data_IF_605956509633
#
_entry.id   IF_605956509633
#
_cell.length_a   1.000
_cell.length_b   1.000
_cell.length_c   1.000
_cell.angle_alpha   90.00
_cell.angle_beta   90.00
_cell.angle_gamma   90.00
#
_symmetry.space_group_name_H-M   'P 1'
#
loop_
_entity.id
_entity.type
_entity.pdbx_description
1 polymer ?
#
# COMPACT_ATOMS: atom_id res chain seq x y z
N UNK A 1 -2.91 111.09 -16.20
CA UNK A 1 -1.30 111.32 -15.79
C UNK A 1 -1.22 110.34 -14.68
N UNK A 2 0.17 110.62 -15.29
CA UNK A 2 1.71 109.80 -14.91
C UNK A 2 1.73 108.48 -14.33
N UNK A 3 2.25 107.57 -15.29
CA UNK A 3 3.75 106.68 -14.54
C UNK A 3 4.07 107.17 -13.70
N UNK A 4 5.17 106.04 -12.57
CA UNK A 4 6.62 105.85 -13.48
C UNK A 4 6.79 104.35 -13.13
N UNK A 5 7.23 103.71 -14.09
CA UNK A 5 8.33 102.51 -14.28
C UNK A 5 9.14 102.56 -12.75
N UNK A 6 8.93 101.00 -12.72
CA UNK A 6 9.83 100.31 -11.69
C UNK A 6 10.18 99.01 -12.34
N UNK A 7 11.67 98.72 -12.62
CA UNK A 7 12.91 98.13 -12.93
C UNK A 7 12.54 97.22 -12.02
N UNK A 8 12.40 96.14 -12.09
CA UNK A 8 12.79 94.93 -10.95
C UNK A 8 13.38 93.70 -11.58
N UNK A 9 15.28 93.71 -11.67
CA UNK A 9 15.58 92.70 -11.93
C UNK A 9 14.94 91.37 -10.87
N UNK A 10 14.78 90.61 -12.17
CA UNK A 10 14.04 89.13 -11.88
C UNK A 10 15.53 88.42 -11.66
N UNK A 11 16.25 88.15 -10.23
CA UNK A 11 17.25 87.36 -9.87
C UNK A 11 16.80 86.20 -10.39
N UNK A 12 17.29 84.97 -11.13
CA UNK A 12 17.12 84.03 -11.47
C UNK A 12 17.32 82.90 -10.49
N UNK A 13 16.77 82.09 -9.35
CA UNK A 13 16.62 81.25 -8.59
C UNK A 13 17.00 79.89 -9.41
N UNK A 14 18.35 79.64 -9.28
CA UNK A 14 19.10 78.29 -9.56
C UNK A 14 18.02 77.06 -8.80
N UNK A 15 17.42 76.04 -9.85
CA UNK A 15 16.52 74.69 -9.69
C UNK A 15 17.13 73.86 -9.00
N UNK A 16 16.94 73.80 -7.71
CA UNK A 16 17.38 72.99 -6.37
C UNK A 16 17.86 71.15 -7.54
N UNK A 17 19.23 71.03 -7.59
CA UNK A 17 19.63 69.86 -8.15
C UNK A 17 18.64 68.83 -7.16
N UNK A 18 18.34 67.77 -8.48
CA UNK A 18 17.20 66.77 -8.01
C UNK A 18 18.11 66.09 -7.11
N UNK A 19 17.05 65.69 -6.02
CA UNK A 19 17.64 65.19 -4.65
C UNK A 19 18.02 63.83 -5.49
N UNK A 20 19.13 63.09 -5.23
CA UNK A 20 19.64 61.43 -5.87
C UNK A 20 18.55 60.35 -5.21
N UNK A 21 17.69 60.02 -6.33
CA UNK A 21 16.27 58.83 -5.87
C UNK A 21 16.99 57.70 -5.27
N UNK A 22 16.28 57.23 -4.43
CA UNK A 22 16.61 55.96 -3.77
C UNK A 22 17.30 55.41 -4.28
N UNK A 23 18.67 55.16 -4.24
CA UNK A 23 19.63 54.21 -4.48
C UNK A 23 18.44 52.68 -4.95
N UNK A 24 18.58 52.47 -6.24
CA UNK A 24 17.90 51.19 -6.77
C UNK A 24 18.25 49.98 -5.77
N UNK A 25 17.53 49.33 -4.65
CA UNK A 25 17.76 48.62 -4.09
C UNK A 25 18.08 47.56 -4.47
N UNK A 26 18.97 46.69 -4.34
CA UNK A 26 19.92 45.82 -5.13
C UNK A 26 18.96 44.85 -5.50
N UNK A 27 18.89 44.48 -7.02
CA UNK A 27 18.51 43.66 -7.97
C UNK A 27 18.34 42.54 -7.24
N UNK A 28 17.17 41.36 -5.94
CA UNK A 28 17.17 41.05 -5.35
C UNK A 28 18.07 39.88 -5.85
N UNK A 29 19.43 39.48 -5.19
CA UNK A 29 19.86 38.69 -4.59
C UNK A 29 19.03 37.72 -4.16
N UNK A 30 18.26 37.13 -5.33
CA UNK A 30 17.58 35.62 -4.73
C UNK A 30 18.88 35.14 -3.54
N UNK A 31 18.55 35.45 -2.37
CA UNK A 31 19.75 35.04 -1.76
C UNK A 31 20.37 33.41 -2.30
N UNK A 32 21.42 33.91 -2.06
CA UNK A 32 22.20 32.41 -2.33
C UNK A 32 21.89 31.81 -0.54
N UNK A 33 20.97 31.25 -0.82
CA UNK A 33 20.12 30.30 0.08
C UNK A 33 20.54 28.87 0.29
N UNK A 34 21.95 28.53 -0.28
CA UNK A 34 22.89 27.77 0.01
C UNK A 34 22.40 26.93 -0.95
N UNK A 35 21.87 27.22 -1.99
CA UNK A 35 21.34 26.17 -3.22
C UNK A 35 22.66 25.71 -3.96
N UNK A 36 23.79 24.71 -3.54
CA UNK A 36 24.79 24.54 -3.92
C UNK A 36 24.45 23.60 -5.02
N UNK A 37 24.80 23.69 -6.39
CA UNK A 37 24.71 22.92 -7.55
C UNK A 37 24.99 22.06 -7.23
N UNK A 38 24.15 20.60 -7.72
CA UNK A 38 23.93 19.31 -7.24
C UNK A 38 25.37 19.16 -8.06
N UNK A 39 26.54 18.33 -7.90
CA UNK A 39 27.43 18.34 -8.39
C UNK A 39 27.88 16.45 -8.80
N UNK A 40 26.79 15.88 -8.27
CA UNK A 40 26.83 14.07 -7.39
C UNK A 40 26.33 13.73 -9.18
N UNK A 41 26.50 12.44 -9.03
CA UNK A 41 26.53 11.28 -10.24
C UNK A 41 24.59 11.67 -10.72
N UNK A 42 23.81 11.86 -11.67
CA UNK A 42 22.73 12.15 -11.85
C UNK A 42 22.44 10.00 -11.88
N UNK A 43 21.13 9.66 -10.95
CA UNK A 43 20.71 8.47 -11.10
C UNK A 43 20.23 8.45 -12.60
N UNK A 44 20.24 7.20 -13.10
CA UNK A 44 19.57 6.89 -14.59
C UNK A 44 17.75 7.20 -14.08
N UNK A 45 17.48 7.45 -15.46
CA UNK A 45 15.71 7.85 -15.35
C UNK A 45 15.17 6.17 -14.87
N UNK A 46 15.64 5.32 -15.57
CA UNK A 46 14.87 3.83 -15.29
C UNK A 46 14.58 3.60 -13.78
N UNK A 47 15.48 4.32 -12.78
CA UNK A 47 15.60 3.89 -11.14
C UNK A 47 14.66 4.69 -10.30
N UNK A 48 14.01 6.14 -11.19
CA UNK A 48 12.92 6.99 -10.43
C UNK A 48 12.16 6.04 -9.50
N UNK A 49 11.38 5.41 -10.34
CA UNK A 49 10.03 4.46 -9.27
C UNK A 49 11.14 3.90 -8.21
N UNK A 50 12.03 3.43 -7.85
CA UNK A 50 12.97 2.72 -6.52
C UNK A 50 12.65 3.91 -5.63
N UNK A 51 12.96 4.94 -6.02
CA UNK A 51 13.06 6.51 -4.84
C UNK A 51 11.90 6.55 -4.71
N UNK A 52 10.52 6.67 -4.72
CA UNK A 52 9.46 6.37 -4.70
C UNK A 52 8.82 5.58 -3.54
N UNK A 53 9.40 3.80 -4.20
CA UNK A 53 9.25 2.67 -3.67
C UNK A 53 9.35 2.72 -1.84
N UNK A 54 10.69 2.99 -2.29
CA UNK A 54 12.10 3.26 -0.96
C UNK A 54 11.10 4.14 0.09
N UNK A 55 11.06 5.46 -0.79
CA UNK A 55 10.31 6.65 0.50
C UNK A 55 8.87 5.97 1.12
N UNK A 56 8.02 5.57 0.24
CA UNK A 56 6.85 4.81 0.95
C UNK A 56 7.10 3.67 1.50
N UNK A 57 8.15 2.94 1.51
CA UNK A 57 8.31 2.38 2.77
C UNK A 57 9.12 2.87 4.06
N UNK A 58 10.01 3.49 3.90
CA UNK A 58 10.68 4.39 5.05
C UNK A 58 9.82 5.05 5.70
N UNK A 59 8.53 5.76 5.13
CA UNK A 59 7.42 6.45 5.32
C UNK A 59 6.52 5.49 6.07
N UNK A 60 6.15 4.46 5.70
CA UNK A 60 5.72 3.05 6.43
C UNK A 60 6.06 2.99 7.68
N UNK A 61 7.71 2.89 7.66
CA UNK A 61 8.18 2.37 9.06
C UNK A 61 8.70 3.46 10.05
N UNK A 62 8.45 4.66 9.53
CA UNK A 62 8.24 6.19 10.48
C UNK A 62 7.08 6.10 10.79
N UNK A 63 5.95 5.90 10.07
CA UNK A 63 4.63 6.02 11.03
C UNK A 63 4.34 4.88 12.47
N UNK A 64 5.10 5.09 13.26
CA UNK A 64 5.61 4.34 14.35
C UNK A 64 4.36 3.11 14.64
N UNK A 65 3.51 3.47 15.05
CA UNK A 65 2.36 2.79 15.85
C UNK A 65 1.43 2.31 15.01
N UNK A 66 0.58 2.48 13.40
CA UNK A 66 0.21 1.95 12.47
C UNK A 66 0.84 0.65 12.42
N UNK A 67 1.75 0.79 11.28
CA UNK A 67 2.22 -0.59 10.80
C UNK A 67 2.80 -1.61 12.12
N UNK A 68 3.72 -1.19 12.98
CA UNK A 68 4.16 -1.76 13.93
C UNK A 68 2.98 -2.51 14.89
N UNK A 69 2.13 -2.31 15.15
CA UNK A 69 0.63 -2.65 15.51
C UNK A 69 0.43 -3.75 14.56
N UNK A 70 0.18 -3.67 13.33
CA UNK A 70 -0.04 -4.50 12.70
C UNK A 70 0.69 -5.57 12.48
N UNK A 71 1.95 -5.32 12.30
CA UNK A 71 3.33 -6.23 12.56
C UNK A 71 3.06 -6.98 13.61
N UNK A 72 2.96 -6.79 14.61
CA UNK A 72 2.88 -7.09 16.10
C UNK A 72 1.98 -8.28 16.17
N UNK A 73 0.53 -7.95 15.68
CA UNK A 73 -1.04 -8.74 15.75
C UNK A 73 -0.13 -9.72 14.64
N UNK A 74 0.32 -9.26 13.40
CA UNK A 74 0.79 -10.74 12.57
C UNK A 74 2.17 -11.40 13.27
N UNK A 75 2.81 -11.29 13.82
CA UNK A 75 4.05 -11.96 14.77
C UNK A 75 3.04 -12.79 15.72
N UNK A 76 2.39 -12.17 16.22
CA UNK A 76 1.31 -12.86 17.84
C UNK A 76 0.75 -14.20 16.78
N UNK A 77 -0.11 -14.13 16.01
CA UNK A 77 -0.48 -14.97 14.95
C UNK A 77 0.20 -16.02 14.28
N UNK A 78 1.53 -15.59 14.04
CA UNK A 78 2.63 -16.77 13.61
C UNK A 78 3.56 -17.59 14.72
N UNK A 79 3.25 -16.70 16.34
CA UNK A 79 4.17 -17.71 17.25
C UNK A 79 2.77 -18.18 17.90
N UNK A 80 1.27 -17.89 17.74
CA UNK A 80 0.50 -18.90 18.53
C UNK A 80 0.22 -19.68 17.33
N UNK A 81 -0.05 -19.85 15.91
CA UNK A 81 -0.07 -20.75 14.91
C UNK A 81 1.37 -21.89 14.97
N UNK A 82 2.33 -21.33 14.85
CA UNK A 82 3.62 -22.26 15.07
C UNK A 82 3.52 -23.09 16.54
N UNK A 83 3.22 -22.58 17.27
CA UNK A 83 3.30 -23.02 19.16
C UNK A 83 2.21 -23.73 18.98
N UNK A 84 1.04 -23.95 18.11
CA UNK A 84 -0.04 -24.87 18.10
C UNK A 84 0.87 -26.18 17.27
N UNK A 85 1.56 -26.04 16.07
CA UNK A 85 2.36 -27.16 15.29
C UNK A 85 2.90 -27.52 16.27
N UNK A 86 3.89 -26.90 17.02
CA UNK A 86 4.92 -27.15 17.82
C UNK A 86 4.51 -28.38 19.10
N UNK A 87 3.11 -27.65 19.49
CA UNK A 87 2.67 -28.96 20.93
C UNK A 87 1.77 -29.74 20.19
N UNK A 88 1.24 -29.82 18.97
CA UNK A 88 0.54 -31.34 18.85
C UNK A 88 1.36 -32.06 17.96
N UNK A 89 2.72 -31.92 17.67
CA UNK A 89 4.05 -32.73 17.13
C UNK A 89 4.21 -33.49 18.43
N UNK A 90 4.62 -33.71 19.53
CA UNK A 90 4.02 -34.51 21.12
C UNK A 90 3.33 -35.07 21.03
N UNK A 91 1.98 -34.88 20.54
CA UNK A 91 0.33 -35.43 20.84
C UNK A 91 0.65 -35.25 22.50
N UNK A 92 1.01 -34.78 23.05
CA UNK A 92 0.48 -34.58 24.43
C UNK A 92 0.40 -32.66 25.04
N UNK A 93 -0.71 -32.36 25.38
CA UNK A 93 -0.83 -31.43 25.90
C UNK A 93 -1.31 -31.41 27.23
N UNK A 94 -0.72 -30.57 28.04
CA UNK A 94 -0.93 -30.56 29.18
C UNK A 94 -0.98 -32.03 30.10
N UNK A 95 -0.51 -32.90 29.80
CA UNK A 95 -0.75 -34.36 30.14
C UNK A 95 -1.78 -35.32 30.01
N UNK A 96 -2.45 -34.55 28.65
CA UNK A 96 -3.63 -35.06 27.78
C UNK A 96 -3.19 -35.58 26.30
N UNK A 97 -3.69 -36.75 26.25
CA UNK A 97 -2.88 -37.32 24.75
C UNK A 97 -3.77 -37.12 23.87
N UNK A 98 -3.32 -36.22 22.98
CA UNK A 98 -4.56 -36.12 21.91
C UNK A 98 -4.06 -37.48 20.95
N UNK A 99 -5.67 -37.86 20.66
CA UNK A 99 -5.47 -38.52 19.35
C UNK A 99 -4.45 -38.15 18.12
N UNK A 100 -4.07 -39.04 17.23
CA UNK A 100 -2.99 -38.39 16.20
C UNK A 100 -3.66 -38.00 15.39
N UNK A 101 -5.23 -38.99 14.47
CA UNK A 101 -5.61 -37.73 13.60
C UNK A 101 -5.97 -36.66 14.08
N UNK A 102 -6.97 -36.41 15.25
CA UNK A 102 -6.99 -35.09 16.10
C UNK A 102 -5.81 -34.37 16.01
N UNK A 103 -4.89 -34.67 16.04
CA UNK A 103 -3.22 -33.61 15.88
C UNK A 103 -2.81 -33.29 14.70
N UNK A 104 -3.17 -34.13 13.98
CA UNK A 104 -2.58 -34.06 11.99
C UNK A 104 -3.50 -32.95 11.66
N UNK A 105 -4.99 -33.41 12.02
CA UNK A 105 -6.08 -32.39 11.56
C UNK A 105 -5.77 -30.76 12.51
N UNK A 106 -5.26 -30.51 13.22
CA UNK A 106 -5.27 -29.28 13.89
C UNK A 106 -3.69 -28.41 13.31
N UNK A 107 -2.92 -29.51 13.70
CA UNK A 107 -1.72 -28.84 12.85
C UNK A 107 -1.85 -28.38 11.43
N UNK A 108 -3.01 -29.43 9.98
CA UNK A 108 -3.02 -28.57 9.51
C UNK A 108 -3.51 -27.49 9.05
N UNK A 109 -4.88 -27.26 9.84
CA UNK A 109 -5.50 -26.09 9.86
C UNK A 109 -5.06 -24.59 10.35
N UNK A 110 -3.75 -24.87 10.92
CA UNK A 110 -2.95 -23.82 11.11
C UNK A 110 -2.12 -22.47 10.65
N UNK A 111 -1.91 -23.31 9.57
CA UNK A 111 -1.79 -22.36 8.21
C UNK A 111 -2.76 -21.91 8.02
N UNK A 112 -4.08 -21.94 7.58
CA UNK A 112 -4.75 -21.65 6.76
C UNK A 112 -5.99 -20.73 7.35
N UNK A 113 -6.16 -21.19 9.34
CA UNK A 113 -6.64 -20.37 10.15
C UNK A 113 -5.59 -19.30 10.20
N UNK A 114 -4.36 -19.07 10.19
CA UNK A 114 -3.51 -17.70 10.62
C UNK A 114 -3.87 -16.95 8.90
N UNK A 115 -3.62 -17.60 8.19
CA UNK A 115 -3.87 -16.20 6.82
C UNK A 115 -5.75 -16.13 7.32
N UNK A 116 -6.80 -16.30 7.68
CA UNK A 116 -7.68 -15.85 7.54
C UNK A 116 -7.33 -14.56 8.66
N UNK A 117 -6.39 -14.55 9.73
CA UNK A 117 -5.90 -13.37 10.59
C UNK A 117 -4.93 -12.78 10.14
N UNK A 118 -3.98 -13.15 9.26
CA UNK A 118 -3.45 -12.20 8.55
C UNK A 118 -4.08 -11.28 7.46
N UNK A 119 -4.79 -11.67 7.09
CA UNK A 119 -5.89 -10.78 6.10
C UNK A 119 -6.61 -9.76 6.61
N UNK A 120 -6.93 -9.91 8.32
CA UNK A 120 -7.66 -8.80 9.02
C UNK A 120 -6.56 -7.94 9.48
N UNK A 121 -5.62 -8.48 9.92
CA UNK A 121 -4.08 -7.38 9.80
C UNK A 121 -3.80 -6.55 8.99
N UNK A 122 -4.15 -7.39 7.48
CA UNK A 122 -3.76 -6.49 6.76
C UNK A 122 -5.05 -5.46 6.06
N UNK A 123 -5.95 -6.11 6.16
CA UNK A 123 -7.30 -4.71 6.01
C UNK A 123 -6.96 -3.81 7.39
N UNK A 124 -6.73 -3.98 8.42
CA UNK A 124 -6.09 -2.65 9.46
C UNK A 124 -5.17 -2.00 8.67
N UNK A 125 -4.00 -2.66 8.05
CA UNK A 125 -2.64 -1.85 7.87
C UNK A 125 -2.96 -1.45 6.29
N UNK A 126 -3.62 -1.76 5.73
CA UNK A 126 -4.18 -1.44 4.45
C UNK A 126 -5.52 0.11 4.50
N UNK A 127 -6.25 0.01 5.45
CA UNK A 127 -7.01 0.99 5.69
C UNK A 127 -6.22 2.01 5.96
N UNK A 128 -5.63 1.89 7.10
CA UNK A 128 -4.82 2.74 7.71
C UNK A 128 -3.47 3.47 7.18
N UNK A 129 -3.18 2.85 5.94
CA UNK A 129 -1.61 3.19 5.18
C UNK A 129 -1.61 3.48 3.93
N UNK A 130 -2.38 2.26 3.13
CA UNK A 130 -2.35 2.06 2.09
C UNK A 130 -3.07 2.93 0.96
N UNK A 131 -5.09 2.51 1.75
CA UNK A 131 -5.73 3.81 0.99
C UNK A 131 -6.24 4.65 1.12
N UNK A 132 -5.57 5.68 1.91
CA UNK A 132 -4.48 7.00 1.94
C UNK A 132 -3.66 7.58 1.13
N UNK A 133 -2.72 7.26 0.29
CA UNK A 133 -1.60 7.33 -0.04
C UNK A 133 -1.49 8.15 -1.01
N UNK A 134 -2.33 8.31 -2.44
CA UNK A 134 -2.66 8.84 -3.49
C UNK A 134 -3.55 9.65 -3.32
N UNK A 135 -4.47 9.37 -2.70
CA UNK A 135 -5.79 10.65 -2.27
C UNK A 135 -4.77 11.75 -1.41
N UNK A 136 -3.57 11.20 -0.47
CA UNK A 136 -2.95 12.86 0.22
C UNK A 136 -2.48 13.23 -0.75
N UNK A 137 -1.54 12.72 -1.98
CA UNK A 137 -0.76 13.13 -2.75
C UNK A 137 -1.75 14.12 -3.64
N UNK A 138 -2.72 14.00 -3.82
CA UNK A 138 -3.77 14.56 -4.20
C UNK A 138 -4.16 15.73 -3.72
N UNK A 139 -4.51 15.50 -2.25
CA UNK A 139 -5.01 16.44 -1.86
C UNK A 139 -4.01 17.82 -1.34
N UNK A 140 -2.80 17.45 -0.99
CA UNK A 140 -1.45 18.42 -0.98
C UNK A 140 -0.75 18.87 -2.58
N UNK A 141 -1.74 18.76 -3.56
CA UNK A 141 -1.24 19.01 -4.89
C UNK A 141 0.21 18.61 -5.17
N UNK A 142 0.88 17.36 -4.87
CA UNK A 142 2.12 16.38 -5.05
C UNK A 142 2.22 16.62 -6.03
N UNK A 143 1.11 16.05 -7.07
CA UNK A 143 0.96 15.72 -8.83
C UNK A 143 1.51 16.69 -9.76
N UNK A 144 1.42 18.14 -8.92
CA UNK A 144 2.50 19.08 -9.94
C UNK A 144 3.80 18.95 -9.78
N UNK A 145 4.23 18.57 -8.59
CA UNK A 145 5.57 18.51 -7.82
C UNK A 145 6.10 17.19 -8.72
N UNK A 146 5.76 16.10 -8.83
CA UNK A 146 5.61 15.04 -9.70
C UNK A 146 6.14 15.27 -11.18
N UNK A 147 4.99 15.72 -11.31
CA UNK A 147 4.89 15.85 -13.14
C UNK A 147 5.60 17.03 -13.39
N UNK A 148 5.98 18.15 -13.04
CA UNK A 148 7.02 19.19 -13.41
C UNK A 148 8.40 18.56 -13.43
N UNK A 149 8.62 17.71 -12.36
CA UNK A 149 10.13 17.55 -12.88
C UNK A 149 10.03 16.25 -13.77
N UNK A 150 10.84 15.25 -14.01
CA UNK A 150 11.21 14.31 -14.90
C UNK A 150 10.39 13.13 -14.28
N UNK A 151 9.73 13.05 -13.56
CA UNK A 151 8.98 11.81 -13.19
C UNK A 151 7.69 11.20 -14.21
N UNK A 152 7.78 10.34 -14.64
CA UNK A 152 6.80 9.67 -15.60
C UNK A 152 5.66 8.98 -14.91
N UNK A 153 4.39 8.92 -15.43
CA UNK A 153 3.46 8.63 -14.92
C UNK A 153 3.28 7.08 -14.32
N UNK A 154 4.29 6.36 -14.90
CA UNK A 154 4.30 4.74 -14.83
C UNK A 154 5.50 4.88 -13.79
N UNK A 155 6.60 5.08 -13.69
CA UNK A 155 7.43 5.64 -12.44
C UNK A 155 6.48 5.92 -11.14
N UNK A 156 5.53 6.90 -10.93
CA UNK A 156 4.86 6.99 -10.07
C UNK A 156 3.93 5.89 -9.76
N UNK A 157 3.06 5.18 -10.58
CA UNK A 157 2.18 4.18 -10.48
C UNK A 157 2.76 2.77 -9.99
N UNK A 158 4.45 2.78 -10.73
CA UNK A 158 5.07 1.52 -10.13
C UNK A 158 5.47 1.72 -8.65
N UNK A 159 6.14 3.15 -8.45
CA UNK A 159 7.05 3.03 -7.04
C UNK A 159 5.46 3.03 -5.76
N UNK A 160 4.38 3.84 -6.29
CA UNK A 160 3.49 3.75 -5.27
C UNK A 160 3.15 2.26 -5.02
N UNK A 161 2.97 1.44 -6.08
CA UNK A 161 2.23 -0.22 -6.01
C UNK A 161 3.09 -0.87 -5.46
N UNK A 162 4.80 -0.64 -5.80
CA UNK A 162 5.65 -1.59 -5.06
C UNK A 162 6.15 -1.32 -3.64
N UNK A 163 6.29 -0.19 -3.82
CA UNK A 163 6.12 0.11 -2.02
C UNK A 163 5.08 -0.10 -1.16
N UNK A 164 3.95 -0.18 -1.93
CA UNK A 164 2.95 -0.72 -0.59
C UNK A 164 2.67 -2.16 -0.91
N UNK A 165 3.23 -2.77 -1.26
CA UNK A 165 3.25 -4.16 -1.70
C UNK A 165 4.48 -4.39 -0.98
N UNK A 166 5.34 -4.11 -0.75
CA UNK A 166 6.83 -4.44 0.23
C UNK A 166 5.85 -4.08 1.63
N UNK A 167 5.13 -2.95 1.53
CA UNK A 167 4.58 -2.60 3.61
C UNK A 167 3.57 -3.60 3.55
N UNK A 168 2.69 -4.16 2.54
CA UNK A 168 1.65 -5.48 2.74
C UNK A 168 2.38 -7.08 3.23
N UNK A 169 3.39 -6.94 2.23
CA UNK A 169 4.11 -8.02 1.86
C UNK A 169 4.74 -8.53 3.18
N UNK A 170 5.05 -7.78 4.25
CA UNK A 170 5.14 -8.29 5.67
C UNK A 170 4.49 -8.77 6.33
N UNK A 171 3.28 -8.48 6.21
CA UNK A 171 1.82 -9.53 6.83
C UNK A 171 1.52 -10.75 6.00
N UNK A 172 0.92 -10.69 4.81
CA UNK A 172 0.40 -11.15 3.81
C UNK A 172 1.57 -12.17 3.15
N UNK A 173 2.98 -12.19 3.60
CA UNK A 173 3.40 -13.10 2.48
C UNK A 173 4.35 -13.67 3.51
N UNK A 174 5.31 -12.57 4.72
CA UNK A 174 6.30 -13.00 5.52
C UNK A 174 5.73 -14.14 6.60
N UNK A 175 4.33 -13.84 6.90
CA UNK A 175 3.84 -14.86 7.84
C UNK A 175 3.77 -15.67 7.53
N UNK A 176 2.69 -16.47 6.27
CA UNK A 176 2.29 -17.08 5.93
C UNK A 176 3.69 -18.30 5.33
N UNK A 177 5.00 -17.79 5.15
CA UNK A 177 6.02 -18.18 4.30
C UNK A 177 7.07 -18.52 6.42
N UNK A 178 6.63 -18.04 7.06
CA UNK A 178 7.34 -18.21 8.43
C UNK A 178 6.45 -19.44 9.16
N UNK A 179 5.52 -19.60 8.90
CA UNK A 179 4.90 -20.86 9.26
C UNK A 179 4.95 -21.97 8.20
N UNK A 180 5.09 -21.64 7.32
CA UNK A 180 5.33 -22.88 6.37
C UNK A 180 6.78 -23.43 6.47
N UNK A 181 7.68 -22.67 6.53
CA UNK A 181 9.19 -22.76 7.16
C UNK A 181 9.31 -23.68 8.79
N UNK A 182 8.06 -23.57 9.49
CA UNK A 182 7.86 -24.23 10.93
C UNK A 182 7.69 -24.80 10.85
N UNK A 183 6.91 -25.51 9.87
CA UNK A 183 6.11 -26.46 9.52
C UNK A 183 7.25 -27.93 9.08
N UNK A 184 7.93 -27.37 7.96
CA UNK A 184 9.49 -27.89 7.72
C UNK A 184 10.21 -28.19 8.36
N UNK A 185 10.29 -27.26 9.68
CA UNK A 185 11.28 -27.47 10.69
C UNK A 185 10.76 -28.53 11.14
N UNK A 186 9.69 -28.72 11.65
CA UNK A 186 8.89 -30.09 12.38
C UNK A 186 8.84 -30.99 12.00
N UNK A 187 9.50 -31.83 10.88
CA UNK A 187 9.49 -33.25 10.19
C UNK A 187 10.26 -33.64 10.90
N UNK A 188 9.73 -35.07 11.14
CA UNK A 188 11.18 -35.97 12.10
C UNK A 188 11.94 -36.79 11.13
N UNK A 189 11.27 -36.99 9.86
CA UNK A 189 12.23 -37.74 8.95
C UNK A 189 12.44 -36.75 7.53
N UNK A 190 13.63 -37.50 6.69
CA UNK A 190 13.96 -36.78 5.52
C UNK A 190 12.88 -37.03 4.54
N UNK A 191 12.41 -38.24 4.47
CA UNK A 191 10.98 -38.86 3.81
C UNK A 191 9.79 -37.22 4.24
N UNK A 192 9.78 -37.49 5.18
CA UNK A 192 8.22 -36.37 5.77
C UNK A 192 8.98 -35.27 4.94
N UNK A 193 10.21 -34.37 5.05
CA UNK A 193 10.59 -33.48 5.03
C UNK A 193 10.10 -33.09 3.54
N UNK A 194 10.98 -34.06 2.50
CA UNK A 194 10.50 -33.88 1.23
C UNK A 194 9.21 -34.23 0.94
N UNK A 195 8.54 -35.00 1.58
CA UNK A 195 6.75 -34.54 1.17
C UNK A 195 6.60 -33.34 1.35
N UNK A 196 6.61 -32.92 2.69
CA UNK A 196 6.34 -31.15 3.22
C UNK A 196 6.64 -30.51 2.09
N UNK A 197 7.51 -30.20 1.43
CA UNK A 197 8.45 -28.94 0.73
C UNK A 197 7.78 -28.62 -0.20
N UNK A 198 6.68 -29.06 -0.60
CA UNK A 198 5.68 -28.68 -1.58
C UNK A 198 4.81 -27.38 -1.14
N UNK A 199 4.90 -27.13 0.19
CA UNK A 199 4.05 -26.08 1.47
C UNK A 199 4.78 -24.91 0.63
N UNK A 200 6.16 -24.70 0.61
CA UNK A 200 6.65 -23.41 0.64
C UNK A 200 6.12 -22.52 -0.82
N UNK A 201 6.16 -23.27 -1.97
CA UNK A 201 5.69 -22.27 -3.12
C UNK A 201 4.23 -22.47 -3.17
N UNK A 202 3.58 -23.20 -2.43
CA UNK A 202 2.39 -22.86 -2.61
C UNK A 202 2.12 -21.49 -1.01
N UNK A 203 2.87 -21.68 -0.24
CA UNK A 203 2.39 -20.27 0.70
C UNK A 203 2.74 -19.13 -0.17
N UNK A 204 4.08 -19.34 -0.77
CA UNK A 204 4.93 -17.96 -1.52
C UNK A 204 3.68 -17.30 -2.59
N UNK A 205 2.29 -18.53 -3.45
CA UNK A 205 1.62 -18.27 -4.55
C UNK A 205 0.47 -17.89 -3.64
N UNK A 206 0.20 -17.93 -2.67
CA UNK A 206 -0.80 -17.28 -1.83
C UNK A 206 -0.30 -15.72 -0.77
N UNK A 207 0.69 -15.98 -0.54
CA UNK A 207 0.66 -15.03 0.10
C UNK A 207 1.04 -13.77 -0.95
N UNK A 208 1.31 -13.84 -2.41
CA UNK A 208 2.27 -12.83 -3.01
C UNK A 208 0.97 -12.76 -4.03
N UNK A 209 -0.15 -13.49 -4.21
CA UNK A 209 -1.44 -13.26 -4.68
C UNK A 209 -2.21 -12.33 -3.50
N UNK A 210 -2.05 -12.55 -2.46
CA UNK A 210 -3.02 -11.99 -1.18
C UNK A 210 -2.72 -10.95 -0.98
N UNK A 211 -0.94 -10.16 -0.71
CA UNK A 211 -0.40 -8.75 -1.23
C UNK A 211 -0.75 -8.41 -1.90
N UNK A 212 -0.64 -8.59 -2.79
CA UNK A 212 -0.90 -7.84 -4.70
C UNK A 212 -2.23 -7.55 -4.40
N UNK A 213 -3.46 -7.88 -4.00
CA UNK A 213 -4.37 -7.56 -4.00
C UNK A 213 -5.25 -6.82 -2.79
N UNK A 214 -4.05 -7.16 -1.55
CA UNK A 214 -4.18 -5.59 -0.43
C UNK A 214 -3.47 -4.65 -0.75
N UNK A 215 -2.58 -4.30 -1.90
CA UNK A 215 -1.76 -3.09 -1.98
C UNK A 215 -2.71 -2.53 -3.06
N UNK A 216 -3.02 -2.69 -4.39
CA UNK A 216 -3.43 -2.60 -5.38
C UNK A 216 -5.10 -1.93 -4.85
N UNK A 217 -5.82 -2.97 -4.64
CA UNK A 217 -7.21 -2.33 -4.28
C UNK A 217 -7.27 -1.12 -3.54
N UNK A 218 -7.07 -1.09 -2.44
CA UNK A 218 -7.07 0.11 -1.56
C UNK A 218 -6.48 1.22 -2.23
N UNK A 219 -5.21 1.09 -3.22
CA UNK A 219 -4.78 2.34 -3.85
C UNK A 219 -5.46 2.51 -4.60
N UNK A 220 -6.06 1.81 -5.43
CA UNK A 220 -7.01 1.95 -5.78
C UNK A 220 -8.43 2.97 -5.88
N UNK A 221 -8.97 2.37 -4.82
CA UNK A 221 -9.42 3.72 -4.44
C UNK A 221 -9.00 4.75 -3.35
N UNK A 222 -7.85 5.25 -3.37
CA UNK A 222 -7.15 5.69 -2.88
C UNK A 222 -6.89 6.91 -4.15
N UNK A 223 -6.89 6.64 -5.25
CA UNK A 223 -6.88 6.86 -6.47
C UNK A 223 -8.41 7.72 -6.95
N UNK A 224 -9.41 7.31 -6.67
CA UNK A 224 -11.01 7.93 -6.77
C UNK A 224 -10.75 9.32 -6.14
N UNK A 225 -10.95 9.17 -4.79
CA UNK A 225 -11.31 10.63 -4.34
C UNK A 225 -9.79 11.50 -3.64
N UNK A 226 -10.20 12.55 -3.93
CA UNK A 226 -8.67 13.68 -3.06
C UNK A 226 -9.04 13.69 -1.91
N UNK A 227 -9.84 13.22 -1.30
CA UNK A 227 -9.58 13.07 0.83
C UNK A 227 -9.35 12.22 1.16
N UNK A 228 -8.40 11.69 1.42
CA UNK A 228 -7.91 10.35 2.32
C UNK A 228 -8.82 9.94 3.34
N UNK A 229 -9.80 10.66 3.66
CA UNK A 229 -10.87 10.36 4.60
C UNK A 229 -11.70 9.43 3.85
N UNK A 230 -12.40 10.03 3.01
CA UNK A 230 -13.17 9.18 2.19
C UNK A 230 -12.88 8.09 1.49
N UNK A 231 -11.84 8.18 0.77
CA UNK A 231 -10.60 6.83 0.76
C UNK A 231 -10.91 5.88 1.28
N UNK A 232 -10.41 6.01 2.89
CA UNK A 232 -10.43 5.05 3.74
C UNK A 232 -12.01 4.60 3.86
N UNK A 233 -13.01 5.21 4.10
CA UNK A 233 -14.09 4.99 4.64
C UNK A 233 -14.50 3.83 3.14
N UNK A 234 -14.63 4.47 1.74
CA UNK A 234 -15.21 3.89 0.34
C UNK A 234 -14.01 2.56 0.22
N UNK A 235 -12.77 2.21 1.17
CA UNK A 235 -12.20 1.00 1.33
C UNK A 235 -12.79 0.10 2.55
N UNK A 236 -13.24 1.15 3.19
CA UNK A 236 -13.80 -0.18 4.38
C UNK A 236 -15.14 -0.14 4.49
N UNK A 237 -15.70 0.25 3.44
CA UNK A 237 -16.91 0.15 2.56
C UNK A 237 -17.17 -1.41 1.68
N UNK A 238 -16.30 -0.74 1.02
CA UNK A 238 -15.89 -2.14 -0.12
C UNK A 238 -16.01 -3.27 0.91
N UNK A 239 -15.19 -3.59 1.42
CA UNK A 239 -14.37 -4.72 2.15
C UNK A 239 -15.68 -5.45 3.37
N UNK A 240 -15.97 -4.38 3.84
CA UNK A 240 -17.27 -5.12 5.09
C UNK A 240 -18.64 -5.10 4.74
N UNK A 241 -19.12 -4.13 3.81
CA UNK A 241 -19.94 -4.39 3.29
C UNK A 241 -20.51 -4.66 1.91
N UNK A 242 -19.71 -4.91 0.81
CA UNK A 242 -19.88 -5.73 -0.40
C UNK A 242 -19.36 -6.97 -0.17
N UNK A 243 -17.97 -6.72 0.79
CA UNK A 243 -17.52 -8.57 1.00
C UNK A 243 -18.63 -9.25 1.92
N UNK A 244 -19.16 -8.47 2.68
CA UNK A 244 -19.86 -8.85 3.61
C UNK A 244 -21.21 -9.56 3.03
N UNK A 245 -21.77 -8.91 2.23
CA UNK A 245 -22.84 -9.29 1.07
C UNK A 245 -22.55 -10.39 0.16
N UNK A 246 -21.42 -10.59 -0.27
CA UNK A 246 -20.79 -11.46 -1.30
C UNK A 246 -21.02 -12.72 -0.71
N UNK A 247 -20.27 -12.81 0.78
CA UNK A 247 -20.27 -13.60 1.76
C UNK A 247 -21.81 -14.39 1.98
N UNK A 248 -22.44 -13.31 2.38
CA UNK A 248 -24.08 -14.19 2.54
C UNK A 248 -24.59 -14.81 1.42
N UNK A 249 -24.31 -14.11 -0.01
CA UNK A 249 -25.16 -14.37 -0.97
C UNK A 249 -24.59 -15.88 -1.38
N UNK A 250 -22.85 -15.92 -1.42
CA UNK A 250 -22.51 -17.20 -1.51
C UNK A 250 -23.31 -18.52 -0.76
N UNK A 251 -23.64 -18.32 0.42
CA UNK A 251 -23.55 -19.00 1.62
C UNK A 251 -25.31 -19.55 1.32
N UNK A 252 -26.09 -18.33 1.00
CA UNK A 252 -27.54 -18.39 0.50
C UNK A 252 -27.68 -19.42 -0.59
N UNK A 253 -27.03 -18.82 -1.81
CA UNK A 253 -27.35 -19.42 -3.15
C UNK A 253 -26.38 -20.50 -3.44
N UNK A 254 -24.98 -21.13 -2.38
CA UNK A 254 -24.07 -21.55 -2.75
C UNK A 254 -23.55 -21.86 -4.27
N UNK A 255 -23.81 -20.46 -4.80
CA UNK A 255 -22.79 -20.18 -6.54
C UNK A 255 -21.22 -19.51 -6.08
N UNK A 256 -20.84 -19.21 -6.81
CA UNK A 256 -19.17 -18.45 -7.03
C UNK A 256 -19.33 -16.84 -6.38
N UNK A 257 -20.66 -16.28 -6.09
CA UNK A 257 -20.70 -14.85 -5.88
C UNK A 257 -19.24 -15.06 -4.83
N UNK A 258 -19.21 -15.34 -3.40
CA UNK A 258 -18.15 -15.58 -2.77
C UNK A 258 -16.45 -15.10 -3.67
N UNK A 259 -16.56 -14.85 -4.57
CA UNK A 259 -15.13 -14.78 -5.30
C UNK A 259 -15.31 -12.90 -5.47
N UNK A 260 -16.15 -12.53 -5.22
CA UNK A 260 -16.32 -10.40 -5.19
C UNK A 260 -15.89 -10.57 -3.83
N UNK A 261 -15.72 -11.48 -2.95
CA UNK A 261 -14.87 -11.10 -1.44
C UNK A 261 -13.64 -11.69 -1.50
N UNK A 262 -12.99 -10.46 -1.32
CA UNK A 262 -11.01 -10.54 -1.63
C UNK A 262 -10.76 -11.90 -0.60
N UNK A 263 -11.36 -11.43 0.79
CA UNK A 263 -10.86 -12.74 2.04
C UNK A 263 -11.53 -14.07 1.56
N UNK A 264 -12.65 -14.31 1.19
CA UNK A 264 -13.02 -15.64 1.09
C UNK A 264 -12.18 -15.89 0.03
N UNK A 265 -12.21 -14.91 -1.48
CA UNK A 265 -11.11 -15.60 -2.51
C UNK A 265 -9.48 -16.26 -1.90
N UNK A 266 -9.13 -15.62 -1.32
CA UNK A 266 -7.96 -15.74 -0.38
C UNK A 266 -8.41 -16.92 0.44
N UNK A 267 -9.10 -17.09 1.05
CA UNK A 267 -9.05 -18.41 2.31
C UNK A 267 -9.50 -19.67 1.37
N UNK A 268 -10.67 -19.21 0.44
CA UNK A 268 -10.63 -20.27 -1.27
C UNK A 268 -9.09 -21.26 -1.70
N UNK A 269 -9.09 -19.96 -1.71
CA UNK A 269 -7.05 -20.41 -2.83
C UNK A 269 -6.90 -21.37 -2.04
N UNK A 270 -6.40 -20.78 -0.75
CA UNK A 270 -5.82 -21.33 0.74
C UNK A 270 -5.73 -22.83 1.07
N UNK A 271 -7.28 -22.77 1.16
CA UNK A 271 -7.43 -24.45 1.17
C UNK A 271 -7.47 -25.11 0.17
N UNK A 272 -7.65 -24.94 -0.81
CA UNK A 272 -7.57 -25.67 -2.47
C UNK A 272 -6.05 -25.99 -2.45
N UNK A 273 -5.40 -24.97 -2.57
CA UNK A 273 -3.84 -25.32 -2.93
C UNK A 273 -3.24 -26.19 -1.88
N UNK A 274 -3.27 -26.11 -0.50
CA UNK A 274 -2.72 -26.47 0.36
C UNK A 274 -3.63 -28.22 0.62
N UNK A 275 -4.68 -28.38 -0.17
CA UNK A 275 -5.39 -29.65 0.02
C UNK A 275 -5.74 -29.92 0.88
N UNK A 276 -6.48 -28.84 2.21
CA UNK A 276 -6.88 -28.82 3.59
C UNK A 276 -8.35 -29.52 3.34
N UNK A 277 -9.20 -29.81 4.10
CA UNK A 277 -10.40 -30.18 4.65
C UNK A 277 -10.89 -29.23 5.42
N UNK A 278 -11.42 -27.97 4.90
CA UNK A 278 -12.08 -26.80 5.99
C UNK A 278 -13.06 -27.82 7.14
N UNK A 279 -12.48 -27.98 8.09
CA UNK A 279 -13.51 -28.24 9.51
C UNK A 279 -15.05 -27.34 9.71
N UNK A 280 -15.17 -26.00 9.52
CA UNK A 280 -16.18 -25.49 9.75
C UNK A 280 -16.51 -25.49 8.07
N UNK A 281 -18.13 -26.48 8.18
CA UNK A 281 -18.61 -26.80 6.90
C UNK A 281 -19.42 -25.57 6.10
N UNK A 282 -18.35 -24.42 5.68
CA UNK A 282 -18.78 -23.43 5.13
C UNK A 282 -18.98 -23.74 3.72
N UNK A 283 -20.11 -22.58 2.96
CA UNK A 283 -19.89 -22.34 1.54
C UNK A 283 -19.52 -23.24 0.68
N UNK A 284 -19.52 -24.13 -0.78
CA UNK A 284 -18.95 -24.03 -1.40
C UNK A 284 -17.65 -23.97 -1.73
N UNK A 285 -16.91 -24.41 -1.64
CA UNK A 285 -15.34 -24.28 -1.87
C UNK A 285 -15.15 -23.17 -3.26
N UNK A 286 -14.90 -21.91 -3.40
CA UNK A 286 -13.85 -21.21 -4.47
C UNK A 286 -12.81 -21.97 -4.83
N UNK A 287 -12.68 -22.61 -5.89
CA UNK A 287 -11.92 -23.19 -6.75
C UNK A 287 -11.16 -22.25 -7.38
N UNK A 288 -9.76 -22.82 -6.78
CA UNK A 288 -8.42 -22.02 -7.16
C UNK A 288 -8.33 -21.54 -8.81
N UNK A 289 -8.86 -21.66 -9.65
CA UNK A 289 -8.68 -21.23 -11.38
C UNK A 289 -9.98 -19.77 -10.52
N UNK A 290 -11.02 -19.73 -10.09
CA UNK A 290 -11.90 -18.69 -9.33
C UNK A 290 -11.17 -17.53 -8.71
N UNK A 291 -10.79 -18.62 -7.60
CA UNK A 291 -9.94 -17.73 -6.45
C UNK A 291 -9.12 -16.80 -7.49
N UNK A 292 -7.89 -17.28 -7.78
CA UNK A 292 -6.78 -16.61 -8.42
C UNK A 292 -7.58 -15.66 -9.69
N UNK A 293 -8.54 -16.07 -10.17
CA UNK A 293 -8.93 -14.90 -11.38
C UNK A 293 -8.97 -13.85 -10.51
N UNK A 294 -10.32 -13.84 -9.65
CA UNK A 294 -10.81 -12.78 -8.96
C UNK A 294 -10.13 -12.20 -8.25
N UNK A 295 -8.69 -12.52 -7.81
CA UNK A 295 -7.38 -11.40 -7.05
C UNK A 295 -6.52 -11.05 -7.94
N UNK A 296 -6.91 -11.45 -9.14
CA UNK A 296 -6.28 -10.81 -9.95
C UNK A 296 -6.84 -9.67 -11.30
N UNK A 297 -8.06 -9.90 -11.28
CA UNK A 297 -9.08 -8.93 -11.70
C UNK A 297 -8.97 -7.78 -10.74
N UNK A 298 -9.00 -7.73 -9.23
CA UNK A 298 -9.32 -7.03 -8.48
C UNK A 298 -7.78 -6.15 -7.94
N UNK A 299 -6.91 -6.78 -8.15
CA UNK A 299 -5.53 -6.06 -8.31
C UNK A 299 -5.27 -5.75 -10.06
N UNK A 300 -5.93 -5.67 -11.11
CA UNK A 300 -5.85 -5.38 -12.11
C UNK A 300 -6.87 -4.11 -12.32
N UNK A 301 -8.27 -4.16 -11.65
CA UNK A 301 -9.08 -3.08 -11.56
C UNK A 301 -8.22 -1.91 -10.63
N UNK A 302 -7.28 -2.04 -9.67
CA UNK A 302 -6.92 -1.25 -8.80
C UNK A 302 -6.09 -0.47 -9.62
N UNK A 303 -4.81 -1.26 -10.30
CA UNK A 303 -3.62 -0.56 -10.95
C UNK A 303 -4.53 0.09 -12.48
N UNK A 304 -4.94 -0.26 -13.01
CA UNK A 304 -5.93 0.62 -14.11
C UNK A 304 -6.60 1.52 -13.28
N UNK A 305 -7.57 2.20 -12.13
CA UNK A 305 -7.73 3.11 -11.86
C UNK A 305 -6.75 3.96 -11.62
N UNK A 306 -5.41 3.51 -10.75
CA UNK A 306 -4.70 4.15 -10.26
C UNK A 306 -3.97 4.98 -11.92
N UNK A 307 -3.72 4.51 -12.72
CA UNK A 307 -2.57 4.85 -13.97
C UNK A 307 -3.83 5.45 -14.64
N UNK A 308 -5.05 5.21 -14.97
CA UNK A 308 -6.27 6.11 -15.08
C UNK A 308 -5.73 7.81 -14.48
N UNK A 309 -6.29 7.55 -13.29
CA UNK A 309 -5.97 8.71 -12.29
C UNK A 309 -4.73 9.85 -12.84
N UNK A 310 -3.52 8.98 -12.93
CA UNK A 310 -2.46 9.91 -12.69
C UNK A 310 -2.37 10.37 -14.40
N UNK A 311 -2.14 9.52 -15.05
CA UNK A 311 -2.64 9.57 -16.49
C UNK A 311 -3.38 11.38 -16.36
N UNK A 312 -4.39 11.03 -16.40
CA UNK A 312 -5.56 12.41 -16.38
C UNK A 312 -4.95 13.64 -15.57
N UNK A 313 -4.36 13.50 -14.28
CA UNK A 313 -3.43 14.53 -13.32
C UNK A 313 -2.57 14.86 -14.20
N UNK A 314 -1.88 13.95 -14.97
CA UNK A 314 -0.86 14.42 -15.66
C UNK A 314 -1.27 15.31 -16.96
N UNK A 315 -1.57 14.85 -18.05
CA UNK A 315 -2.49 15.79 -19.24
C UNK A 315 -3.01 17.00 -18.33
N UNK A 316 -3.98 17.17 -17.83
CA UNK A 316 -3.98 17.69 -17.37
C UNK A 316 -3.22 19.39 -16.88
N UNK A 317 -1.82 18.97 -15.76
CA UNK A 317 -0.86 19.93 -15.62
C UNK A 317 -0.29 20.25 -16.34
N UNK A 318 0.31 19.50 -17.93
CA UNK A 318 0.68 19.79 -18.93
C UNK A 318 -0.37 20.97 -20.22
N UNK A 319 -2.01 21.01 -20.05
CA UNK A 319 -2.35 21.58 -20.90
C UNK A 319 -2.87 22.81 -19.85
N UNK A 320 -2.51 22.90 -18.53
CA UNK A 320 -3.11 24.16 -17.65
C UNK A 320 -1.88 25.23 -17.84
N UNK A 321 -0.51 25.04 -18.61
CA UNK A 321 0.20 26.20 -18.99
C UNK A 321 -0.21 27.07 -20.19
N UNK A 322 -1.51 26.83 -21.11
CA UNK A 322 -1.85 27.70 -22.16
C UNK A 322 -2.93 28.65 -21.74
#
# INVERSE_FOLDING_TARGET
MSEPTGNAAMAAAAAPAPSPGPAAAPAGTIYDLGYKRYTGARQATSTRWKVIARNQFASAWKTWWRYKVALGFAGIVTAVAGGVMFLLQDRVVNGVVVPGNIAAVLSDQALPMSITWYTRAAFLLSITLVSSVIARDMQSGAFTFYFARSVRPRDYVLGKLIGMFAVTSTVMLAGPLALALARLALSESLDQLVATLPILPKALAIGVLSTLAFAAVPLGFSAIIANPRHAMALWAVYYLVVGGMAYLLARLMKNGFGAVDITMAIEGLTYDVLDIVQLRGRSKRIETPLAVTSLLVHAAAGVSIIAYRVRRAHLAGIGGAS
#
